data_IF_123947540957
#
_entry.id   IF_123947540957
#
_cell.length_a   1.000
_cell.length_b   1.000
_cell.length_c   1.000
_cell.angle_alpha   90.00
_cell.angle_beta   90.00
_cell.angle_gamma   90.00
#
_symmetry.space_group_name_H-M   'P 1'
#
loop_
_entity.id
_entity.type
_entity.pdbx_description
1 polymer ?
#
# COMPACT_ATOMS: atom_id res chain seq x y z
N UNK A 1 21.23 -16.11 8.46
CA UNK A 1 20.51 -14.42 7.48
C UNK A 1 21.22 -13.49 8.54
N UNK A 2 21.50 -12.61 7.28
CA UNK A 2 22.81 -11.41 7.77
C UNK A 2 21.63 -10.56 8.61
N UNK A 3 20.12 -10.34 8.81
CA UNK A 3 19.82 -9.02 9.26
C UNK A 3 18.97 -9.42 10.41
N UNK A 4 18.76 -11.02 11.02
CA UNK A 4 18.58 -11.10 12.15
C UNK A 4 20.18 -11.24 13.12
N UNK A 5 21.36 -11.67 12.29
CA UNK A 5 22.58 -11.09 13.05
C UNK A 5 22.30 -10.41 13.47
N UNK A 6 21.92 -8.75 13.08
CA UNK A 6 22.73 -7.78 12.56
C UNK A 6 21.46 -6.85 13.68
N UNK A 7 20.02 -7.38 13.92
CA UNK A 7 19.37 -7.25 15.09
C UNK A 7 19.44 -7.85 16.37
N UNK A 8 20.41 -8.96 16.37
CA UNK A 8 20.75 -9.59 17.81
C UNK A 8 21.77 -8.88 18.53
N UNK A 9 23.17 -8.29 17.76
CA UNK A 9 23.94 -7.99 17.83
C UNK A 9 24.04 -6.38 18.28
N UNK A 10 22.61 -5.72 17.40
CA UNK A 10 23.19 -4.34 17.69
C UNK A 10 21.85 -3.64 18.65
N UNK A 11 20.50 -4.89 19.33
CA UNK A 11 19.65 -5.01 20.12
C UNK A 11 19.03 -4.17 19.28
N UNK A 12 17.42 -3.33 20.52
CA UNK A 12 16.81 -2.68 19.83
C UNK A 12 15.60 -2.67 19.47
N UNK A 13 15.59 -3.82 18.34
CA UNK A 13 14.92 -4.50 17.33
C UNK A 13 14.51 -6.07 17.34
N UNK A 14 12.85 -6.03 17.44
CA UNK A 14 12.47 -7.23 16.83
C UNK A 14 11.96 -7.79 15.45
N UNK A 15 12.62 -8.12 14.64
CA UNK A 15 12.80 -8.44 13.32
C UNK A 15 11.25 -9.35 12.88
N UNK A 16 10.28 -8.87 11.89
CA UNK A 16 8.93 -9.52 11.48
C UNK A 16 8.99 -9.46 10.25
N UNK A 17 8.26 -10.47 9.52
CA UNK A 17 7.86 -10.80 8.22
C UNK A 17 7.11 -9.94 7.92
N UNK A 18 5.98 -8.88 8.12
CA UNK A 18 4.86 -8.32 7.96
C UNK A 18 4.62 -7.14 8.75
N UNK A 19 4.13 -5.97 8.26
CA UNK A 19 3.82 -4.86 9.22
C UNK A 19 2.82 -4.96 10.17
N UNK A 20 3.46 -4.52 10.98
CA UNK A 20 2.24 -4.56 12.49
C UNK A 20 1.95 -3.31 13.17
N UNK A 21 1.21 -2.99 14.06
CA UNK A 21 0.88 -1.56 14.28
C UNK A 21 1.91 -0.57 15.19
N UNK A 22 3.00 -2.02 15.11
CA UNK A 22 4.12 -1.25 16.56
C UNK A 22 5.33 -1.51 15.56
N UNK A 23 5.30 -1.61 14.12
CA UNK A 23 6.29 -1.43 13.19
C UNK A 23 6.67 -0.05 13.08
N UNK A 24 8.08 0.50 13.02
CA UNK A 24 8.78 1.51 12.83
C UNK A 24 9.41 1.73 11.99
N UNK A 25 10.12 0.46 11.29
CA UNK A 25 11.28 0.40 10.30
C UNK A 25 10.19 -1.01 9.91
N UNK A 26 10.45 -0.53 8.20
CA UNK A 26 11.18 -1.59 7.01
C UNK A 26 11.74 -1.64 6.18
N UNK A 27 12.93 -2.60 6.05
CA UNK A 27 13.86 -2.11 4.87
C UNK A 27 13.33 -3.34 3.82
N UNK A 28 13.52 -2.73 2.61
CA UNK A 28 13.09 -3.59 1.53
C UNK A 28 14.44 -3.16 0.35
N UNK A 29 14.46 -3.86 -0.42
CA UNK A 29 15.25 -3.39 -1.66
C UNK A 29 14.46 -2.66 -2.72
N UNK A 30 15.52 -1.62 -3.67
CA UNK A 30 15.22 -1.18 -4.34
C UNK A 30 14.32 -1.40 -5.32
N UNK A 31 13.02 -0.22 -5.29
CA UNK A 31 11.94 -0.23 -6.45
C UNK A 31 11.42 -1.21 -6.08
N UNK A 32 10.93 -2.10 -5.64
CA UNK A 32 10.07 -3.15 -5.59
C UNK A 32 8.88 -2.58 -4.59
N UNK A 33 7.55 -2.94 -5.08
CA UNK A 33 6.57 -2.56 -4.39
C UNK A 33 6.15 -3.59 -3.86
N UNK A 34 6.25 -4.22 -2.58
CA UNK A 34 5.41 -4.95 -1.82
C UNK A 34 4.11 -4.58 -1.00
N UNK A 35 3.31 -5.74 -0.22
CA UNK A 35 2.60 -5.46 0.70
C UNK A 35 3.25 -4.34 1.61
N UNK A 36 4.41 -4.79 2.66
CA UNK A 36 5.37 -4.15 3.53
C UNK A 36 5.59 -3.16 3.02
N UNK A 37 6.02 -2.84 1.69
CA UNK A 37 6.17 -1.13 1.15
C UNK A 37 5.05 -0.36 1.51
N UNK A 38 4.00 -0.54 1.03
CA UNK A 38 2.60 -0.17 1.22
C UNK A 38 2.10 0.13 2.76
N UNK A 39 2.24 -0.82 3.48
CA UNK A 39 1.91 -0.76 4.80
C UNK A 39 2.45 0.26 5.31
N UNK A 40 4.20 -0.20 4.86
CA UNK A 40 5.20 1.10 5.62
C UNK A 40 4.79 2.50 5.73
N UNK A 41 4.30 2.87 4.03
CA UNK A 41 3.71 4.10 3.52
C UNK A 41 2.05 4.32 4.45
N UNK A 42 1.46 3.73 4.36
CA UNK A 42 0.01 4.05 5.28
C UNK A 42 0.25 4.25 6.85
N UNK A 43 1.05 3.90 7.51
CA UNK A 43 2.05 3.86 9.01
C UNK A 43 2.66 4.42 9.04
N UNK A 44 3.41 5.25 8.33
CA UNK A 44 4.58 6.47 7.92
C UNK A 44 5.88 5.83 9.00
N UNK A 45 5.74 4.54 8.51
CA UNK A 45 7.15 3.53 9.07
C UNK A 45 8.46 4.73 8.39
N UNK A 46 9.56 4.17 9.14
CA UNK A 46 10.65 4.63 8.31
C UNK A 46 11.19 3.25 7.20
N UNK A 47 11.05 3.76 5.58
CA UNK A 47 11.10 2.80 4.81
C UNK A 47 12.43 3.06 3.91
N UNK A 48 13.57 2.29 4.20
CA UNK A 48 15.16 2.33 4.55
C UNK A 48 15.71 1.00 3.52
N UNK A 49 17.00 1.62 3.01
CA UNK A 49 17.56 0.68 2.23
C UNK A 49 18.20 -0.53 2.43
N UNK A 50 18.59 -1.74 2.24
CA UNK A 50 19.40 -2.90 3.09
C UNK A 50 20.41 -2.32 3.45
N UNK A 51 21.27 -1.15 2.99
CA UNK A 51 22.27 -0.59 3.65
C UNK A 51 22.49 -0.19 4.48
N UNK A 52 21.37 0.60 5.50
CA UNK A 52 21.14 1.04 6.68
C UNK A 52 21.81 -0.11 7.67
N UNK A 53 20.71 -1.52 7.60
CA UNK A 53 21.59 -2.26 8.93
C UNK A 53 23.03 -2.81 8.35
N UNK A 54 23.46 -2.82 7.21
CA UNK A 54 25.03 -3.31 6.84
C UNK A 54 25.50 -2.14 7.51
N UNK A 55 25.45 -0.90 7.58
CA UNK A 55 26.34 -0.02 8.00
C UNK A 55 26.52 0.10 8.91
N UNK A 56 25.10 0.02 9.40
CA UNK A 56 25.20 0.39 11.32
C UNK A 56 25.66 -1.17 11.55
N UNK A 57 25.60 -2.52 10.92
CA UNK A 57 26.52 -3.36 11.79
C UNK A 57 27.49 -3.12 12.26
N UNK A 58 28.29 -2.56 10.91
CA UNK A 58 29.82 -2.59 10.98
C UNK A 58 30.19 -1.42 11.67
N UNK A 59 29.23 -0.17 11.56
CA UNK A 59 29.35 1.04 13.29
C UNK A 59 29.43 0.25 14.27
N UNK A 60 28.70 -0.76 14.91
CA UNK A 60 28.17 -1.49 16.18
C UNK A 60 26.96 -0.45 16.54
N UNK A 61 26.51 0.27 15.55
CA UNK A 61 25.09 1.21 16.06
C UNK A 61 24.54 1.33 15.51
N UNK A 62 23.01 1.52 15.65
CA UNK A 62 22.15 2.10 14.72
C UNK A 62 22.48 3.10 14.30
N UNK A 63 22.57 3.46 13.30
CA UNK A 63 23.12 4.49 12.10
C UNK A 63 21.58 5.93 11.90
N UNK A 64 21.70 6.92 12.13
CA UNK A 64 20.18 7.84 11.47
C UNK A 64 19.98 7.25 10.03
N UNK A 65 18.37 7.38 10.07
CA UNK A 65 17.87 6.61 9.17
C UNK A 65 17.15 7.79 7.81
N UNK A 66 17.82 8.83 8.09
CA UNK A 66 17.62 9.85 6.82
C UNK A 66 18.27 9.95 5.51
N UNK A 67 19.42 9.35 5.78
CA UNK A 67 20.41 8.57 4.67
C UNK A 67 20.36 7.78 3.65
N UNK A 68 19.23 6.74 4.37
CA UNK A 68 19.35 5.35 3.89
C UNK A 68 17.78 5.40 3.24
N UNK A 69 16.59 6.42 3.55
CA UNK A 69 15.38 6.36 3.49
C UNK A 69 15.03 6.60 1.58
N UNK A 70 14.35 5.36 1.42
CA UNK A 70 13.88 5.08 -0.09
C UNK A 70 13.14 6.29 -0.96
N UNK A 71 13.30 7.02 -0.87
CA UNK A 71 12.99 9.09 -1.04
C UNK A 71 12.20 8.79 -2.56
N UNK A 72 13.31 8.21 -3.57
CA UNK A 72 13.57 8.36 -4.95
C UNK A 72 12.93 7.32 -5.19
N UNK A 73 12.36 6.05 -4.57
CA UNK A 73 11.12 5.00 -5.07
C UNK A 73 9.72 5.41 -4.79
N UNK A 74 10.02 5.76 -3.51
CA UNK A 74 8.50 6.03 -2.32
C UNK A 74 8.79 7.42 -1.86
N UNK A 75 8.18 8.28 -2.81
CA UNK A 75 8.28 9.71 -1.98
C UNK A 75 6.97 10.20 -0.64
N UNK A 76 5.71 9.03 -1.17
CA UNK A 76 5.11 9.06 -0.31
C UNK A 76 5.18 8.66 1.22
N UNK A 77 6.36 8.11 1.42
CA UNK A 77 6.85 7.12 2.88
C UNK A 77 7.52 8.17 3.81
N UNK A 78 8.03 9.49 2.84
CA UNK A 78 9.22 10.25 3.83
C UNK A 78 7.87 11.29 3.99
N UNK A 79 6.69 11.86 3.41
CA UNK A 79 5.57 12.32 3.85
C UNK A 79 4.47 12.04 4.73
N UNK A 80 4.73 10.55 5.00
CA UNK A 80 3.21 9.82 5.69
C UNK A 80 4.63 9.48 7.15
N UNK A 81 6.02 9.58 6.84
CA UNK A 81 6.21 9.28 8.18
C UNK A 81 6.48 10.57 8.62
N UNK A 82 6.77 11.99 7.89
CA UNK A 82 6.39 13.24 9.01
C UNK A 82 5.42 13.71 9.33
N UNK A 83 4.15 13.01 8.70
CA UNK A 83 3.03 13.15 9.10
C UNK A 83 3.00 12.53 10.57
N UNK A 84 3.09 11.04 10.96
CA UNK A 84 3.27 10.45 11.61
C UNK A 84 3.96 10.94 13.43
N UNK A 85 5.11 11.58 12.73
CA UNK A 85 6.49 12.33 13.60
C UNK A 85 5.07 13.41 14.48
N UNK A 86 4.44 14.19 13.97
CA UNK A 86 3.81 15.29 14.43
C UNK A 86 2.56 14.77 15.28
N UNK A 87 1.82 14.12 14.23
CA UNK A 87 0.23 13.70 15.28
C UNK A 87 0.34 12.48 16.08
N UNK A 88 1.45 11.44 15.56
CA UNK A 88 2.35 10.45 16.67
C UNK A 88 1.77 9.11 15.89
N UNK A 89 1.98 7.87 16.81
CA UNK A 89 1.95 6.65 16.18
C UNK A 89 0.49 6.02 16.02
N UNK A 90 -0.40 6.69 16.88
CA UNK A 90 -1.63 6.31 16.63
C UNK A 90 -2.86 6.87 15.23
N UNK A 91 -2.04 7.73 14.55
CA UNK A 91 -2.50 7.82 13.15
C UNK A 91 -3.13 6.88 12.37
N UNK A 92 -4.26 7.52 11.70
CA UNK A 92 -4.51 6.59 10.63
C UNK A 92 -4.36 7.47 9.37
N UNK A 93 -4.24 6.80 8.35
CA UNK A 93 -4.13 7.73 7.29
C UNK A 93 -5.93 8.13 6.45
N UNK A 94 -6.15 9.02 6.15
CA UNK A 94 -7.53 9.23 5.85
C UNK A 94 -7.69 9.49 4.12
N UNK A 95 -6.31 8.45 3.52
CA UNK A 95 -6.18 8.45 2.11
C UNK A 95 -7.59 8.41 1.29
N UNK A 96 -8.65 7.72 1.56
CA UNK A 96 -9.97 7.53 0.88
C UNK A 96 -11.36 7.62 1.83
N UNK A 97 -10.75 8.58 3.01
CA UNK A 97 -12.14 8.96 3.47
C UNK A 97 -13.16 9.42 3.02
N UNK A 98 -12.35 10.14 1.99
CA UNK A 98 -13.77 10.94 1.23
C UNK A 98 -14.36 10.15 -0.07
N UNK A 99 -13.66 8.93 -0.46
CA UNK A 99 -14.46 8.11 -1.33
C UNK A 99 -15.50 7.75 -0.92
N UNK A 100 -16.81 7.32 -2.13
CA UNK A 100 -18.15 6.79 -2.08
C UNK A 100 -17.37 5.36 -1.34
N UNK A 101 -18.19 4.47 -0.87
CA UNK A 101 -18.25 2.65 -0.70
C UNK A 101 -17.14 2.06 -1.95
N UNK A 102 -16.61 1.60 -1.53
CA UNK A 102 -15.62 0.44 -2.95
C UNK A 102 -16.61 -1.19 -3.12
N UNK A 103 -16.47 -1.53 -4.25
CA UNK A 103 -16.91 -2.63 -4.10
C UNK A 103 -15.47 -3.29 -4.91
N UNK A 104 -15.16 -4.78 -4.32
CA UNK A 104 -13.94 -5.25 -4.40
C UNK A 104 -14.37 -6.50 -5.10
N UNK A 105 -13.81 -7.01 -6.10
CA UNK A 105 -13.86 -7.95 -7.00
C UNK A 105 -13.62 -9.09 -6.28
N UNK A 106 -14.15 -10.62 -6.33
CA UNK A 106 -13.45 -11.97 -5.51
C UNK A 106 -12.31 -12.24 -5.69
N UNK A 107 -12.13 -11.91 -7.17
CA UNK A 107 -10.70 -12.55 -8.08
C UNK A 107 -9.93 -11.22 -8.07
N UNK A 108 -8.94 -10.93 -7.34
CA UNK A 108 -8.33 -9.67 -7.27
C UNK A 108 -6.52 -9.75 -7.52
N UNK A 109 -5.62 -9.23 -7.27
CA UNK A 109 -4.10 -9.39 -7.64
C UNK A 109 -3.98 -8.19 -7.08
N UNK A 110 -2.95 -8.01 -5.86
CA UNK A 110 -2.82 -8.96 -4.93
C UNK A 110 -4.67 -9.29 -3.91
N UNK A 111 -4.38 -10.13 -3.17
CA UNK A 111 -5.51 -11.07 -2.96
C UNK A 111 -6.74 -10.03 -2.51
N UNK A 112 -8.16 -10.50 -2.43
CA UNK A 112 -9.11 -10.07 -2.07
C UNK A 112 -8.82 -9.51 -0.51
N UNK A 113 -8.49 -10.55 0.24
CA UNK A 113 -8.36 -9.88 1.94
C UNK A 113 -6.83 -8.83 1.95
N UNK A 114 -6.17 -8.84 1.44
CA UNK A 114 -4.76 -7.86 1.51
C UNK A 114 -5.73 -6.74 1.02
N UNK A 115 -5.88 -6.64 -0.56
CA UNK A 115 -6.70 -4.99 -1.04
C UNK A 115 -7.85 -4.16 -0.31
N UNK A 116 -8.40 -5.36 0.70
CA UNK A 116 -9.53 -5.05 1.65
C UNK A 116 -8.88 -4.48 2.58
N UNK A 117 -7.88 -4.66 3.29
CA UNK A 117 -7.12 -4.30 4.45
C UNK A 117 -6.53 -3.11 4.48
N UNK A 118 -5.78 -3.09 3.09
CA UNK A 118 -5.37 -1.77 2.62
C UNK A 118 -6.39 -1.15 2.45
N UNK A 119 -7.50 -0.89 1.49
CA UNK A 119 -8.47 -0.02 1.57
C UNK A 119 -8.90 0.45 2.97
N UNK A 120 -9.43 -0.37 4.03
CA UNK A 120 -9.86 -0.06 5.50
C UNK A 120 -8.65 0.94 6.17
N UNK A 121 -7.27 0.53 6.15
CA UNK A 121 -6.36 0.95 6.63
C UNK A 121 -5.81 2.30 5.96
N UNK A 122 -6.45 3.11 5.08
CA UNK A 122 -6.56 4.00 4.38
C UNK A 122 -7.86 4.57 4.54
N UNK A 123 -8.59 4.42 5.41
CA UNK A 123 -9.74 4.98 5.67
C UNK A 123 -10.67 4.91 4.90
N UNK A 124 -10.88 3.79 3.94
CA UNK A 124 -11.95 3.74 3.06
C UNK A 124 -12.80 2.94 3.29
N UNK A 125 -14.18 2.98 2.78
CA UNK A 125 -15.16 2.01 3.03
C UNK A 125 -15.32 1.03 1.99
N UNK A 126 -16.02 -0.01 2.22
CA UNK A 126 -16.29 -1.08 1.36
C UNK A 126 -17.72 -1.75 1.42
N UNK A 127 -18.39 -2.27 0.34
CA UNK A 127 -19.56 -2.39 0.27
C UNK A 127 -20.01 -3.61 -0.09
N UNK A 128 -20.23 -4.95 -0.18
CA UNK A 128 -20.44 -5.92 -0.88
C UNK A 128 -21.50 -5.89 -1.99
N UNK A 129 -22.54 -4.72 -2.04
CA UNK A 129 -23.24 -3.89 -2.97
C UNK A 129 -22.95 -3.17 -4.24
N UNK A 130 -23.03 -3.59 -5.24
CA UNK A 130 -22.51 -2.88 -6.18
C UNK A 130 -23.60 -1.67 -6.64
N UNK A 131 -25.34 -2.15 -5.95
CA UNK A 131 -25.96 -0.49 -5.75
C UNK A 131 -25.27 0.23 -5.46
N UNK A 132 -24.73 0.28 -3.76
CA UNK A 132 -24.37 1.02 -3.04
C UNK A 132 -22.61 1.73 -3.65
N UNK A 133 -22.15 1.39 -4.44
CA UNK A 133 -20.53 1.27 -4.56
C UNK A 133 -20.89 2.39 -5.41
N UNK A 134 -19.77 3.70 -5.09
CA UNK A 134 -19.34 4.41 -5.86
C UNK A 134 -18.35 4.00 -7.27
N UNK A 135 -17.68 3.10 -6.91
CA UNK A 135 -16.71 2.47 -7.88
C UNK A 135 -16.68 1.07 -7.44
N UNK A 136 -16.03 0.60 -8.32
CA UNK A 136 -15.28 -0.97 -8.34
C UNK A 136 -13.79 -1.19 -8.52
N UNK A 137 -13.01 -1.86 -7.71
CA UNK A 137 -12.06 -2.57 -8.29
C UNK A 137 -11.94 -4.22 -8.20
N UNK A 138 -11.20 -4.02 -9.52
CA UNK A 138 -10.97 -5.47 -9.93
C UNK A 138 -11.83 -5.86 -11.09
N UNK A 139 -11.96 -7.05 -11.77
CA UNK A 139 -12.64 -7.32 -13.06
C UNK A 139 -13.84 -7.29 -12.03
N UNK A 140 -15.52 -6.02 -12.65
CA UNK A 140 -16.42 -6.18 -11.95
C UNK A 140 -17.03 -6.09 -13.47
N UNK A 141 -17.90 -6.69 -13.86
CA UNK A 141 -19.12 -6.06 -14.62
C UNK A 141 -20.02 -5.26 -14.18
N UNK A 142 -20.40 -4.20 -14.44
CA UNK A 142 -21.69 -3.02 -14.22
C UNK A 142 -22.58 -2.47 -15.32
N UNK A 143 -23.69 -2.34 -15.17
CA UNK A 143 -24.19 -1.74 -16.54
C UNK A 143 -24.77 -0.19 -16.11
N UNK A 144 -24.28 -0.21 -14.66
CA UNK A 144 -24.46 1.35 -14.51
C UNK A 144 -23.99 2.44 -14.91
N UNK A 145 -24.66 3.67 -15.98
CA UNK A 145 -23.76 4.27 -16.36
C UNK A 145 -22.71 5.69 -15.56
N UNK A 146 -23.13 5.59 -14.31
CA UNK A 146 -21.99 6.10 -13.58
C UNK A 146 -21.29 5.20 -12.49
N UNK A 147 -21.00 4.22 -13.00
CA UNK A 147 -20.32 2.98 -12.57
C UNK A 147 -18.31 2.89 -12.99
N UNK A 148 -17.36 3.33 -12.57
CA UNK A 148 -16.06 2.87 -13.05
C UNK A 148 -15.51 1.57 -12.38
N UNK A 149 -15.49 1.02 -13.24
CA UNK A 149 -14.48 -0.38 -12.25
C UNK A 149 -13.02 0.19 -13.45
N UNK A 150 -12.32 0.02 -11.66
CA UNK A 150 -10.73 0.15 -11.81
C UNK A 150 -10.04 -0.63 -11.60
N UNK A 151 -8.17 -1.22 -12.50
CA UNK A 151 -7.86 -2.30 -11.96
C UNK A 151 -6.87 -1.66 -10.30
N UNK A 152 -6.33 -2.98 -9.80
CA UNK A 152 -5.95 -3.34 -8.56
C UNK A 152 -4.91 -2.13 -8.60
N UNK A 153 -4.10 -2.20 -10.06
CA UNK A 153 -2.79 -0.62 -9.86
C UNK A 153 -3.38 0.50 -9.40
N UNK A 154 -4.90 0.65 -9.90
CA UNK A 154 -4.86 2.37 -9.28
C UNK A 154 -4.99 2.32 -7.57
N UNK A 155 -5.65 1.59 -6.86
CA UNK A 155 -5.31 1.51 -5.45
C UNK A 155 -4.35 1.15 -5.15
N UNK A 156 -3.15 0.54 -5.51
CA UNK A 156 -1.82 0.44 -5.20
C UNK A 156 -0.56 1.65 -5.74
N UNK A 157 -1.26 2.13 -7.01
CA UNK A 157 -0.61 3.91 -7.49
C UNK A 157 -0.90 4.84 -6.40
N UNK A 158 -2.48 4.76 -6.06
CA UNK A 158 -2.38 5.67 -5.65
C UNK A 158 -2.12 5.81 -3.73
N UNK A 159 -2.05 4.52 -3.37
CA UNK A 159 -0.87 4.33 -1.87
C UNK A 159 0.29 4.71 -1.87
N UNK A 160 0.91 4.50 -3.11
CA UNK A 160 2.56 4.84 -3.45
C UNK A 160 2.98 6.37 -3.58
N UNK A 161 1.88 6.66 -4.33
CA UNK A 161 1.88 8.78 -4.62
C UNK A 161 1.39 8.89 -3.37
N UNK A 162 0.83 8.65 -2.25
CA UNK A 162 -0.01 8.85 -1.35
C UNK A 162 -0.91 10.01 -1.32
N UNK A 163 -1.43 9.67 -2.90
CA UNK A 163 -2.91 10.56 -3.34
C UNK A 163 -3.60 9.67 -4.22
N UNK A 164 -4.79 10.09 -4.52
CA UNK A 164 -6.21 9.40 -5.04
C UNK A 164 -6.05 9.78 -6.23
N UNK A 165 -5.68 8.67 -7.11
CA UNK A 165 -5.38 9.20 -8.55
C UNK A 165 -6.39 9.18 -9.31
N UNK A 166 -6.36 9.79 -10.61
CA UNK A 166 -7.16 9.81 -11.36
C UNK A 166 -7.80 8.45 -12.02
N UNK A 167 -8.65 7.90 -12.05
CA UNK A 167 -9.25 6.91 -12.68
C UNK A 167 -9.33 6.32 -13.85
N UNK A 168 -9.06 7.02 -15.00
CA UNK A 168 -9.06 6.85 -16.54
C UNK A 168 -8.10 6.14 -16.86
N UNK A 169 -6.82 6.98 -16.52
CA UNK A 169 -5.71 5.39 -16.84
C UNK A 169 -5.67 4.26 -16.49
N UNK A 170 -6.84 3.82 -15.51
CA UNK A 170 -6.68 2.36 -14.92
C UNK A 170 -8.45 1.53 -15.32
N UNK A 171 -9.20 2.24 -15.65
CA UNK A 171 -10.41 1.95 -16.19
C UNK A 171 -10.67 0.27 -17.11
N UNK A 172 -11.22 -0.26 -16.66
CA UNK A 172 -11.30 -1.79 -17.03
C UNK A 172 -12.36 -2.06 -18.01
N UNK A 173 -12.16 -1.91 -19.27
CA UNK A 173 -13.36 -1.96 -20.08
C UNK A 173 -13.76 -3.58 -20.43
N UNK A 174 -14.49 -3.98 -19.62
CA UNK A 174 -15.07 -4.90 -19.92
C UNK A 174 -16.23 -4.43 -20.95
N UNK A 175 -15.46 -4.52 -22.50
CA UNK A 175 -16.30 -5.55 -23.64
C UNK A 175 -16.87 -6.55 -23.41
N UNK A 176 -18.54 -6.68 -23.45
CA UNK A 176 -19.20 -7.98 -23.86
C UNK A 176 -18.64 -8.80 -25.10
N UNK A 177 -17.66 -9.47 -25.18
CA UNK A 177 -17.46 -10.50 -26.35
C UNK A 177 -18.86 -11.51 -25.98
N UNK A 178 -19.99 -11.13 -26.40
CA UNK A 178 -20.79 -12.12 -26.78
C UNK A 178 -21.12 -12.00 -28.56
N UNK A 179 -20.12 -12.21 -29.30
CA UNK A 179 -20.49 -12.58 -30.37
C UNK A 179 -20.44 -14.05 -30.22
N UNK A 180 -21.35 -14.61 -30.36
CA UNK A 180 -21.73 -15.84 -30.51
C UNK A 180 -21.59 -16.30 -32.19
N UNK A 181 -20.59 -17.07 -32.90
CA UNK A 181 -20.92 -17.16 -34.01
C UNK A 181 -22.54 -17.51 -34.42
N UNK A 182 -22.67 -16.46 -35.45
CA UNK A 182 -24.25 -16.82 -36.47
C UNK A 182 -23.85 -18.18 -36.95
N UNK A 183 -25.29 -19.44 -37.09
CA UNK A 183 -24.89 -20.18 -37.43
C UNK A 183 -25.11 -20.39 -38.75
#
# INVERSE_FOLDING_TARGET
DFFKAASKHLGGFQLRKNVFHDTTHVVSGSGRRTLNVLYAIIKGCWLLSPKWVSDSYNDGKWLPEDKYELVEHFPAAQISRSQRILEGRSRHTTLFSKLLPIYLAEKTFPSHEDLEKLILECGGKLTASLRKAGMGIGHIRCRRKNFCAVSEKWLLDSISNGQVLSTQSYEIQTRDRDESPEF
#
